data_IF_746898289737
#
_entry.id   IF_746898289737
#
_cell.length_a   1.000
_cell.length_b   1.000
_cell.length_c   1.000
_cell.angle_alpha   90.00
_cell.angle_beta   90.00
_cell.angle_gamma   90.00
#
_symmetry.space_group_name_H-M   'P 1'
#
loop_
_entity.id
_entity.type
_entity.pdbx_description
1 polymer ?
#
# COMPACT_ATOMS: atom_id res chain seq x y z
N UNK A 1 -8.23 -14.92 -1.85
CA UNK A 1 -8.07 -13.83 -1.67
C UNK A 1 -7.06 -13.21 -2.74
N UNK A 2 -7.77 -12.13 -2.48
CA UNK A 2 -6.73 -11.26 -3.91
C UNK A 2 -5.40 -10.46 -3.08
N UNK A 3 -4.38 -10.48 -3.61
CA UNK A 3 -3.28 -9.78 -3.00
C UNK A 3 -3.31 -8.49 -3.33
N UNK A 4 -3.26 -7.64 -2.34
CA UNK A 4 -2.76 -6.29 -3.07
C UNK A 4 -1.98 -5.90 -1.90
N UNK A 5 -1.27 -4.21 -2.45
CA UNK A 5 -0.27 -3.38 -2.38
C UNK A 5 -1.53 -1.92 -1.96
N UNK A 6 -1.22 -1.27 -1.26
CA UNK A 6 -2.44 -0.52 -0.67
C UNK A 6 -1.26 0.52 -0.26
N UNK A 7 -1.31 1.82 -1.06
CA UNK A 7 -0.09 2.83 -1.06
C UNK A 7 -0.91 3.96 -1.08
N UNK A 8 -0.45 5.48 -0.93
CA UNK A 8 -0.84 6.62 -0.62
C UNK A 8 -1.04 7.34 -2.13
N UNK A 9 -2.31 8.36 -2.24
CA UNK A 9 -2.45 9.55 -2.91
C UNK A 9 -2.03 10.74 -2.44
N UNK A 10 -1.67 11.25 -3.03
CA UNK A 10 -1.21 12.97 -1.92
C UNK A 10 -2.07 13.60 -3.09
N UNK A 11 -2.70 13.39 -4.35
CA UNK A 11 -2.77 14.65 -5.05
C UNK A 11 -1.54 15.62 -5.46
N UNK A 12 -0.64 14.46 -5.54
CA UNK A 12 0.70 15.03 -6.00
C UNK A 12 0.96 14.17 -7.89
N UNK A 13 1.56 15.04 -8.36
CA UNK A 13 1.91 14.20 -9.93
C UNK A 13 2.96 12.78 -10.10
N UNK A 14 3.45 13.17 -8.94
CA UNK A 14 4.36 11.84 -8.74
C UNK A 14 3.09 10.34 -7.75
N UNK A 15 2.18 10.48 -7.92
CA UNK A 15 1.21 9.58 -7.40
C UNK A 15 1.46 8.57 -8.59
N UNK A 16 1.49 9.43 -9.63
CA UNK A 16 1.18 8.00 -11.07
C UNK A 16 2.29 7.09 -11.13
N UNK A 17 3.81 7.75 -11.08
CA UNK A 17 5.09 7.14 -11.30
C UNK A 17 5.18 6.41 -9.87
N UNK A 18 4.42 6.47 -8.65
CA UNK A 18 4.69 5.52 -7.94
C UNK A 18 3.57 4.39 -8.01
N UNK A 19 2.58 4.12 -9.24
CA UNK A 19 1.74 3.38 -9.48
C UNK A 19 2.79 2.77 -10.19
N UNK A 20 2.76 3.43 -11.34
CA UNK A 20 3.59 2.10 -12.33
C UNK A 20 4.51 1.22 -11.66
N UNK A 21 5.27 2.49 -10.73
CA UNK A 21 6.88 1.68 -10.49
C UNK A 21 6.23 0.37 -9.47
N UNK A 22 5.21 0.80 -8.57
CA UNK A 22 4.12 -0.73 -8.06
C UNK A 22 4.19 -1.83 -8.38
N UNK A 23 3.34 -1.28 -9.36
CA UNK A 23 2.85 -2.63 -10.66
C UNK A 23 4.04 -3.12 -10.98
N UNK A 24 5.13 -2.44 -11.51
CA UNK A 24 6.73 -3.25 -12.25
C UNK A 24 7.21 -4.26 -11.07
N UNK A 25 7.07 -3.91 -9.94
CA UNK A 25 7.73 -4.53 -8.60
C UNK A 25 7.04 -5.51 -8.13
N UNK A 26 5.67 -5.25 -8.17
CA UNK A 26 4.95 -6.64 -7.89
C UNK A 26 3.43 -7.17 -8.80
N UNK A 27 3.77 -7.62 -9.50
CA UNK A 27 3.22 -7.81 -11.12
C UNK A 27 2.34 -8.53 -10.66
N UNK A 28 2.20 -9.28 -9.42
CA UNK A 28 1.00 -10.25 -8.83
C UNK A 28 0.21 -9.95 -7.88
N UNK A 29 0.05 -8.37 -7.71
CA UNK A 29 -0.81 -7.87 -6.74
C UNK A 29 -1.74 -6.55 -7.25
N UNK A 30 -2.62 -6.81 -7.14
CA UNK A 30 -3.47 -5.16 -7.00
C UNK A 30 -2.62 -3.72 -6.62
N UNK A 31 -2.38 -3.23 -7.62
CA UNK A 31 -2.02 -1.86 -6.95
C UNK A 31 -3.00 -1.16 -6.79
N UNK A 32 -3.62 -0.77 -5.47
CA UNK A 32 -5.11 0.48 -5.41
C UNK A 32 -4.22 1.27 -3.97
N UNK A 33 -4.66 2.47 -4.64
CA UNK A 33 -4.30 4.13 -4.22
C UNK A 33 -5.45 4.43 -3.49
N UNK A 34 -5.06 4.93 -1.88
CA UNK A 34 -5.79 5.66 -1.18
C UNK A 34 -5.31 6.95 -0.87
N UNK A 35 -6.68 7.69 -0.87
CA UNK A 35 -6.39 9.41 -0.45
C UNK A 35 -5.50 9.29 0.72
N UNK A 36 -4.65 9.48 1.19
CA UNK A 36 -4.17 9.53 2.61
C UNK A 36 -3.26 10.90 2.97
N UNK A 37 -3.56 11.72 2.35
CA UNK A 37 -2.75 13.09 2.70
C UNK A 37 -3.38 13.62 3.98
N UNK A 38 -4.47 13.57 4.43
CA UNK A 38 -4.88 13.66 5.78
C UNK A 38 -4.15 13.14 6.91
N UNK A 39 -4.31 11.69 6.53
CA UNK A 39 -3.30 10.84 7.70
C UNK A 39 -1.48 11.37 7.46
N UNK A 40 -1.24 12.29 6.45
CA UNK A 40 0.10 12.73 6.38
C UNK A 40 -0.24 13.74 7.28
N UNK A 41 -1.06 14.55 7.12
CA UNK A 41 -1.17 15.43 8.35
C UNK A 41 -0.91 15.56 10.09
N UNK A 42 -1.06 13.77 10.05
CA UNK A 42 -0.73 13.28 11.75
C UNK A 42 0.41 13.46 12.23
N UNK A 43 1.45 13.28 10.90
CA UNK A 43 2.60 13.00 11.30
C UNK A 43 3.02 11.07 10.95
N UNK A 44 1.91 10.29 9.87
CA UNK A 44 2.24 9.09 9.44
C UNK A 44 1.38 8.47 8.24
N UNK A 45 1.46 7.67 7.89
CA UNK A 45 0.68 6.89 6.81
C UNK A 45 0.07 5.88 7.01
N UNK A 46 -0.24 5.23 5.91
CA UNK A 46 -1.23 3.90 5.95
C UNK A 46 -0.35 2.54 6.92
N UNK A 47 0.72 2.65 6.59
CA UNK A 47 1.84 1.78 7.02
C UNK A 47 2.03 1.56 8.22
N UNK A 48 1.86 3.20 8.99
CA UNK A 48 2.20 3.49 10.56
C UNK A 48 1.11 3.55 11.40
N UNK A 49 -0.27 3.17 10.40
CA UNK A 49 -1.31 3.50 11.33
C UNK A 49 -1.65 1.61 11.09
N UNK A 50 -1.43 0.67 10.41
CA UNK A 50 -1.96 -0.89 10.28
C UNK A 50 -0.32 -1.77 10.67
N UNK A 51 -1.26 -2.46 11.40
CA UNK A 51 -0.88 -4.19 11.89
C UNK A 51 -1.34 -5.14 11.28
N UNK A 52 -0.01 -5.77 10.33
CA UNK A 52 -0.38 -7.39 10.13
C UNK A 52 -0.31 -8.49 10.55
N UNK A 53 -1.68 -9.22 10.80
CA UNK A 53 -1.67 -10.82 11.59
C UNK A 53 -1.58 -11.97 10.31
N UNK A 54 -0.27 -12.62 10.30
CA UNK A 54 -0.62 -13.89 9.37
C UNK A 54 -1.39 -14.72 9.32
N UNK A 55 -1.96 -14.67 8.79
CA UNK A 55 -2.86 -16.45 9.22
C UNK A 55 -1.88 -17.71 9.23
N UNK A 56 -2.76 -18.46 10.32
CA UNK A 56 -1.84 -19.15 10.65
C UNK A 56 -1.45 -20.60 9.79
N UNK A 57 -2.18 -20.22 8.51
CA UNK A 57 -1.56 -21.77 7.49
C UNK A 57 -0.81 -21.08 6.81
N UNK A 58 -0.35 -19.83 7.06
CA UNK A 58 1.02 -18.99 6.18
C UNK A 58 2.24 -19.13 6.85
N UNK A 59 2.31 -19.55 8.40
CA UNK A 59 3.01 -19.80 8.88
C UNK A 59 3.27 -21.66 8.23
N UNK A 60 4.89 -21.71 7.61
CA UNK A 60 5.49 -22.85 7.75
C UNK A 60 6.61 -22.88 8.26
N UNK A 61 6.58 -24.22 8.97
CA UNK A 61 8.13 -24.47 9.61
C UNK A 61 8.75 -25.01 7.98
#
# INVERSE_FOLDING_TARGET
LLRAIIFPLFDDPKDKDASELLKKLYPDREIIGIKAREILLGGGNIHCITQHIPDKSAIRE
#
